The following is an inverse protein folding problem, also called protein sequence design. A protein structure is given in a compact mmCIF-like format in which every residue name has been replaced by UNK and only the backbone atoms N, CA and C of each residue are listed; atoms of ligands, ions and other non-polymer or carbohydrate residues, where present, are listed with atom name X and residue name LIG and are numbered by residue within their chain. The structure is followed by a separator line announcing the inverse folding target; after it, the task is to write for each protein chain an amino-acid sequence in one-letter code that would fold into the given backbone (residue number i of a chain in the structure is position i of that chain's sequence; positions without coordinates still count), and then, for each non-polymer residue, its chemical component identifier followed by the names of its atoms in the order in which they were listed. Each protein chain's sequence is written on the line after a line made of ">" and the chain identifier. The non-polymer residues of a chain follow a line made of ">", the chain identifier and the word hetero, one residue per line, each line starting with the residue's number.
data_IF_612798339813
#
_entry.id   IF_612798339813
#
_cell.length_a   1.000
_cell.length_b   1.000
_cell.length_c   1.000
_cell.angle_alpha   90.00
_cell.angle_beta   90.00
_cell.angle_gamma   90.00
#
_symmetry.space_group_name_H-M   'P 1'
#
loop_
_entity.id
_entity.type
_entity.pdbx_description
1 polymer ?
#
# COMPACT_ATOMS: atom_id res chain seq x y z
N UNK A 1 -3.93 15.74 -22.96
CA UNK A 1 -3.40 14.99 -21.63
C UNK A 1 -3.35 16.27 -20.00
N UNK A 2 -3.09 16.97 -20.24
CA UNK A 2 -3.14 18.16 -19.14
C UNK A 2 -4.14 18.41 -18.93
N UNK A 3 -5.49 18.51 -18.99
CA UNK A 3 -6.72 19.16 -18.91
C UNK A 3 -7.70 18.19 -18.78
N UNK A 4 -7.31 16.83 -18.17
CA UNK A 4 -8.50 16.06 -17.88
C UNK A 4 -7.40 14.93 -16.39
N UNK A 5 -7.39 15.37 -15.48
CA UNK A 5 -7.01 14.75 -14.27
C UNK A 5 -8.11 13.41 -14.22
N UNK A 6 -9.11 13.89 -14.29
CA UNK A 6 -10.22 12.72 -14.54
C UNK A 6 -9.78 11.33 -14.95
N UNK A 7 -9.23 11.13 -16.34
CA UNK A 7 -8.54 10.22 -16.95
C UNK A 7 -7.76 9.04 -15.66
N UNK A 8 -7.27 9.53 -15.24
CA UNK A 8 -6.26 8.62 -14.07
C UNK A 8 -7.44 8.22 -12.87
N UNK A 9 -8.22 9.27 -12.30
CA UNK A 9 -9.23 8.91 -11.47
C UNK A 9 -10.03 7.89 -11.97
N UNK A 10 -10.89 7.72 -13.35
CA UNK A 10 -11.49 6.25 -14.04
C UNK A 10 -10.80 5.14 -14.18
N UNK A 11 -9.26 5.89 -14.47
CA UNK A 11 -8.23 4.37 -14.23
C UNK A 11 -8.05 3.57 -13.20
N UNK A 12 -8.00 4.18 -11.96
CA UNK A 12 -8.01 3.87 -10.44
C UNK A 12 -9.26 3.05 -10.46
N UNK A 13 -10.67 3.59 -10.86
CA UNK A 13 -11.94 3.09 -10.52
C UNK A 13 -12.06 1.72 -11.39
N UNK A 14 -11.85 1.93 -12.42
CA UNK A 14 -11.25 0.74 -13.48
C UNK A 14 -10.79 -0.17 -12.79
N UNK A 15 -9.28 -0.66 -12.20
CA UNK A 15 -8.56 -1.08 -11.65
C UNK A 15 -9.10 -1.80 -10.60
N UNK A 16 -9.52 -1.02 -9.34
CA UNK A 16 -10.37 -1.32 -8.89
C UNK A 16 -12.01 -2.21 -9.05
N UNK A 17 -12.83 -1.98 -10.07
CA UNK A 17 -13.64 -3.13 -10.10
C UNK A 17 -13.29 -4.15 -11.27
N UNK A 18 -12.13 -4.64 -11.90
CA UNK A 18 -11.25 -5.18 -12.02
C UNK A 18 -10.77 -6.29 -10.79
N UNK A 19 -10.85 -6.05 -9.39
CA UNK A 19 -10.95 -6.51 -8.11
C UNK A 19 -9.26 -6.01 -7.59
N UNK A 20 -8.67 -5.16 -8.20
CA UNK A 20 -7.33 -4.96 -7.21
C UNK A 20 -7.64 -4.52 -5.98
N UNK A 21 -6.56 -4.89 -4.90
CA UNK A 21 -6.71 -3.99 -3.77
C UNK A 21 -5.87 -2.51 -4.06
N UNK A 22 -6.94 -1.76 -2.97
CA UNK A 22 -6.45 -0.55 -2.83
C UNK A 22 -4.74 -0.14 -3.05
N UNK A 23 -4.01 -1.55 -2.16
CA UNK A 23 -2.81 -0.93 -2.08
C UNK A 23 -2.12 -1.14 -3.86
N UNK A 24 -2.69 -1.85 -4.57
CA UNK A 24 -1.95 -1.85 -5.77
C UNK A 24 -1.89 -0.83 -6.59
N UNK A 25 -3.55 -0.22 -6.48
CA UNK A 25 -3.66 1.04 -6.91
C UNK A 25 -3.24 2.35 -6.35
N UNK A 26 -2.68 2.30 -5.26
CA UNK A 26 -1.58 3.39 -4.97
C UNK A 26 -0.42 3.18 -5.20
N UNK A 27 0.33 1.75 -5.42
CA UNK A 27 1.59 1.68 -5.83
C UNK A 27 1.72 2.73 -7.39
N UNK A 28 0.35 1.95 -8.00
CA UNK A 28 0.26 2.74 -9.43
C UNK A 28 -0.33 4.31 -9.75
N UNK A 29 -0.30 4.79 -8.72
CA UNK A 29 -0.63 6.38 -8.08
C UNK A 29 0.92 6.68 -8.54
N UNK A 30 1.24 5.74 -7.31
CA UNK A 30 3.08 6.53 -7.36
C UNK A 30 4.03 6.77 -8.23
N UNK A 31 3.90 5.20 -9.09
CA UNK A 31 4.49 5.10 -10.18
C UNK A 31 4.20 6.24 -11.56
N UNK A 32 3.06 6.39 -11.95
CA UNK A 32 2.58 7.24 -12.72
C UNK A 32 2.74 8.60 -12.24
N UNK A 33 2.54 9.25 -10.80
CA UNK A 33 3.17 10.68 -10.48
C UNK A 33 4.64 10.44 -10.36
N UNK A 34 5.49 9.88 -10.72
CA UNK A 34 7.16 9.55 -11.00
C UNK A 34 7.44 9.59 -12.49
N UNK A 35 6.89 9.30 -12.94
CA UNK A 35 7.08 9.00 -14.30
C UNK A 35 6.51 10.66 -15.16
N UNK A 36 5.35 10.76 -14.64
CA UNK A 36 5.20 12.23 -15.00
C UNK A 36 5.96 13.89 -14.81
N UNK A 37 6.23 13.30 -13.45
CA UNK A 37 7.46 14.47 -13.22
C UNK A 37 8.92 14.08 -13.57
N UNK A 38 8.93 13.07 -14.30
CA UNK A 38 10.25 13.06 -15.09
C UNK A 38 10.08 13.43 -16.20
N UNK A 39 9.10 13.40 -17.17
CA UNK A 39 8.46 14.19 -17.89
C UNK A 39 8.08 15.82 -18.23
N UNK A 40 8.09 16.28 -17.00
CA UNK A 40 8.24 17.77 -16.48
C UNK A 40 9.36 17.90 -16.65
N UNK A 41 10.62 17.53 -15.41
CA UNK A 41 11.49 17.59 -15.79
C UNK A 41 12.58 17.97 -16.73
N UNK A 42 12.14 16.68 -17.88
CA UNK A 42 13.06 16.61 -19.01
C UNK A 42 12.40 18.07 -20.17
N UNK A 43 11.79 18.65 -19.79
CA UNK A 43 10.66 20.07 -20.50
C UNK A 43 9.22 18.43 -21.11
N UNK A 44 8.98 17.99 -21.16
CA UNK A 44 7.99 17.28 -22.08
C UNK A 44 6.64 17.67 -21.78
N UNK A 45 6.53 18.08 -20.28
CA UNK A 45 4.76 18.50 -20.43
C UNK A 45 5.66 19.97 -19.40
N UNK A 46 4.22 20.61 -19.27
CA UNK A 46 4.22 22.00 -18.81
C UNK A 46 4.13 21.90 -17.01
N UNK A 47 3.21 20.89 -16.82
CA UNK A 47 3.09 20.54 -15.34
C UNK A 47 2.32 19.26 -15.44
N UNK A 48 2.49 18.91 -13.85
CA UNK A 48 2.08 17.20 -13.65
C UNK A 48 0.73 16.95 -13.15
N UNK A 49 0.14 16.62 -14.11
CA UNK A 49 -1.28 16.32 -14.17
C UNK A 49 -1.64 15.71 -12.75
N UNK A 50 -0.84 14.52 -12.51
CA UNK A 50 -0.87 13.84 -10.91
C UNK A 50 -0.86 14.58 -9.59
N UNK A 51 -0.44 15.74 -10.12
CA UNK A 51 -0.40 16.66 -8.40
C UNK A 51 -2.32 17.25 -8.56
N UNK A 52 -2.80 17.62 -9.28
CA UNK A 52 -4.29 17.39 -8.92
C UNK A 52 -5.49 16.16 -8.78
N UNK A 53 -4.75 15.16 -8.36
CA UNK A 53 -5.19 13.87 -8.57
C UNK A 53 -4.75 13.46 -6.86
N UNK A 54 -5.96 13.42 -6.10
CA UNK A 54 -6.08 12.63 -4.45
C UNK A 54 -5.76 11.35 -4.91
N UNK A 55 -4.79 10.85 -3.63
CA UNK A 55 -3.90 9.56 -3.36
C UNK A 55 -5.12 8.63 -2.83
N UNK A 56 -5.70 7.62 -3.81
CA UNK A 56 -6.72 6.91 -3.36
C UNK A 56 -6.24 6.34 -2.04
N UNK A 57 -7.14 6.45 -0.57
CA UNK A 57 -7.69 5.74 0.70
C UNK A 57 -7.44 4.23 1.17
N UNK A 58 -5.93 4.24 1.17
CA UNK A 58 -5.76 2.97 1.73
C UNK A 58 -6.82 2.79 3.23
N UNK A 59 -7.82 1.28 2.95
CA UNK A 59 -8.02 1.08 3.82
C UNK A 59 -7.28 0.15 4.87
N UNK A 60 -7.55 0.91 5.88
CA UNK A 60 -6.66 0.55 7.30
C UNK A 60 -6.98 -0.61 7.49
N UNK A 61 -5.84 -1.96 6.83
CA UNK A 61 -5.47 -3.26 7.24
C UNK A 61 -5.70 -2.93 8.81
N UNK A 62 -6.53 -3.90 8.93
CA UNK A 62 -6.92 -4.69 10.40
C UNK A 62 -5.81 -5.38 10.77
N UNK A 63 -4.91 -5.14 11.04
CA UNK A 63 -4.05 -6.25 11.27
C UNK A 63 -4.54 -7.19 12.63
N UNK A 64 -5.27 -8.60 12.64
CA UNK A 64 -5.78 -8.88 13.62
C UNK A 64 -4.50 -8.93 14.48
N UNK A 65 -4.38 -8.95 15.64
CA UNK A 65 -3.52 -9.03 16.97
C UNK A 65 -4.10 -9.98 17.19
N UNK A 66 -3.16 -10.83 17.41
CA UNK A 66 -3.53 -12.44 17.81
C UNK A 66 -3.64 -12.24 19.25
N UNK A 67 -4.89 -13.00 19.65
CA UNK A 67 -5.88 -12.33 20.96
C UNK A 67 -5.06 -13.78 21.99
N UNK A 68 -5.15 -13.64 22.97
CA UNK A 68 -4.53 -14.07 24.29
C UNK A 68 -4.30 -15.50 24.24
N UNK A 69 -5.74 -16.33 23.70
CA UNK A 69 -5.81 -17.64 23.37
C UNK A 69 -4.74 -18.09 22.07
N UNK A 70 -4.72 -17.34 21.34
CA UNK A 70 -3.81 -17.74 20.17
C UNK A 70 -2.00 -17.45 20.55
N UNK A 71 -2.33 -16.84 21.19
CA UNK A 71 -0.34 -16.66 22.00
C UNK A 71 0.03 -17.48 22.70
N UNK A 72 -1.08 -18.24 23.54
CA UNK A 72 -1.14 -19.45 24.20
C UNK A 72 -0.67 -20.84 23.74
N UNK A 73 -1.36 -20.81 22.36
CA UNK A 73 -1.22 -21.84 21.66
C UNK A 73 0.00 -21.57 20.89
N UNK A 74 0.78 -20.76 20.33
CA UNK A 74 2.00 -20.02 19.72
C UNK A 74 2.83 -20.23 20.87
N UNK A 75 2.62 -20.07 21.94
CA UNK A 75 3.76 -20.32 23.19
C UNK A 75 4.18 -22.03 23.27
N UNK A 76 2.96 -22.54 23.70
CA UNK A 76 2.56 -23.95 23.71
C UNK A 76 3.60 -24.70 22.69
N UNK A 77 3.26 -24.47 21.18
CA UNK A 77 3.54 -24.86 19.91
C UNK A 77 5.58 -24.60 19.97
N UNK A 78 5.81 -23.40 20.59
CA UNK A 78 7.16 -23.23 20.18
C UNK A 78 8.11 -23.58 21.31
N UNK A 79 7.43 -24.14 22.73
CA UNK A 79 8.17 -24.72 23.65
C UNK A 79 9.71 -26.13 23.23
N UNK A 80 10.89 -25.24 23.67
CA UNK A 80 11.45 -26.18 23.38
C UNK A 80 12.59 -25.95 21.84
N UNK A 81 12.16 -25.04 21.14
CA UNK A 81 12.85 -24.79 19.73
C UNK A 81 13.57 -23.77 20.29
N UNK A 82 15.16 -23.56 19.70
CA UNK A 82 16.04 -22.38 19.68
C UNK A 82 15.20 -21.28 19.34
N UNK A 83 13.95 -20.91 18.53
CA UNK A 83 13.37 -20.20 18.30
C UNK A 83 12.29 -19.37 19.26
N UNK A 84 12.37 -19.83 20.37
CA UNK A 84 11.21 -19.36 21.20
C UNK A 84 12.09 -17.93 21.90
N UNK A 85 13.35 -17.81 21.92
CA UNK A 85 13.78 -16.33 21.84
C UNK A 85 13.48 -15.36 21.45
N UNK A 86 13.12 -15.51 19.90
CA UNK A 86 12.47 -14.28 18.88
C UNK A 86 11.34 -14.50 19.21
N UNK A 87 10.82 -15.21 19.33
CA UNK A 87 9.10 -14.89 19.71
C UNK A 87 8.64 -14.00 20.55
N UNK A 88 9.38 -14.41 21.66
CA UNK A 88 9.04 -13.70 23.16
C UNK A 88 9.17 -12.43 22.94
N UNK A 89 10.75 -11.81 22.54
CA UNK A 89 11.32 -10.64 22.14
C UNK A 89 10.46 -9.43 21.55
N UNK A 90 9.70 -10.62 20.35
CA UNK A 90 9.30 -9.23 18.78
C UNK A 90 7.89 -8.13 19.81
N UNK A 91 7.33 -8.89 21.12
CA UNK A 91 6.04 -8.18 21.37
C UNK A 91 6.18 -7.13 22.51
N UNK A 92 7.63 -7.05 22.60
CA UNK A 92 7.94 -6.14 24.07
C UNK A 92 9.11 -5.22 23.31
N UNK A 93 9.20 -5.08 21.83
CA UNK A 93 10.12 -4.05 21.48
C UNK A 93 9.06 -3.44 20.73
#
# INVERSE_FOLDING_TARGET
>A
MEQHPKYIQDFYQHELDRGLTANTVIHYHANIRKCLQYAFQIGMIRSNPADRVERPRKEKFKSEIYSGEELEQLFKAIQGDPSEFGVIMAPCL
#
